data_IF_199231388809
#
_entry.id   IF_199231388809
#
_cell.length_a   1.000
_cell.length_b   1.000
_cell.length_c   1.000
_cell.angle_alpha   90.00
_cell.angle_beta   90.00
_cell.angle_gamma   90.00
#
_symmetry.space_group_name_H-M   'P 1'
#
loop_
_entity.id
_entity.type
_entity.pdbx_description
1 polymer ?
#
# COMPACT_ATOMS: atom_id res chain seq x y z
N UNK A 1 48.37 28.98 28.82
CA UNK A 1 47.73 30.21 29.33
C UNK A 1 46.63 30.33 29.02
N UNK A 2 45.26 30.03 29.63
CA UNK A 2 43.98 30.14 29.49
C UNK A 2 43.74 31.29 29.79
N UNK A 3 42.33 31.82 29.47
CA UNK A 3 41.39 31.84 30.55
C UNK A 3 39.90 31.65 30.16
N UNK A 4 39.32 31.00 30.89
CA UNK A 4 37.76 30.42 30.66
C UNK A 4 36.91 31.38 30.34
N UNK A 5 35.67 31.01 29.87
CA UNK A 5 34.66 32.40 30.25
C UNK A 5 33.60 31.60 30.02
N UNK A 6 32.47 32.19 31.07
CA UNK A 6 31.55 31.30 31.99
C UNK A 6 30.16 31.06 31.20
N UNK A 7 29.49 30.47 30.97
CA UNK A 7 28.38 30.20 30.34
C UNK A 7 27.37 30.73 31.64
N UNK A 8 26.40 31.91 31.59
CA UNK A 8 25.44 32.32 32.38
C UNK A 8 23.85 31.87 31.77
N UNK A 9 23.81 30.95 32.80
CA UNK A 9 21.98 30.43 32.47
C UNK A 9 21.16 31.53 32.85
N UNK A 10 20.02 31.66 32.14
CA UNK A 10 19.06 32.41 32.61
C UNK A 10 17.54 31.78 32.36
N UNK A 11 17.46 31.54 33.82
CA UNK A 11 16.05 31.02 34.11
C UNK A 11 14.96 32.00 34.26
N UNK A 12 13.99 31.44 33.38
CA UNK A 12 12.68 32.40 33.44
C UNK A 12 11.71 31.37 33.85
N UNK A 13 11.08 32.35 35.16
CA UNK A 13 10.10 31.86 35.63
C UNK A 13 8.71 32.88 35.42
N UNK A 14 7.97 31.31 35.81
CA UNK A 14 6.61 31.81 34.85
C UNK A 14 5.25 31.68 35.95
N UNK A 15 5.11 32.64 36.24
CA UNK A 15 3.75 32.94 37.47
C UNK A 15 2.73 32.33 37.04
N UNK A 16 1.90 31.70 37.28
CA UNK A 16 0.33 30.89 37.14
C UNK A 16 -0.16 31.56 38.06
N UNK A 17 -1.34 32.23 37.21
CA UNK A 17 -2.36 33.03 38.43
C UNK A 17 -3.73 32.04 38.39
N UNK A 18 -4.07 31.89 39.58
CA UNK A 18 -5.65 30.73 39.98
C UNK A 18 -6.29 32.01 39.38
N UNK A 19 -7.04 31.49 38.88
CA UNK A 19 -9.00 32.21 38.82
C UNK A 19 -9.60 31.25 39.26
N UNK A 20 -10.74 31.16 40.36
CA UNK A 20 -11.62 30.46 40.94
C UNK A 20 -13.03 30.34 40.42
N UNK A 21 -13.47 29.47 40.31
CA UNK A 21 -14.83 28.79 39.63
C UNK A 21 -16.31 29.05 40.33
N UNK A 22 -16.92 30.04 39.64
CA UNK A 22 -18.10 29.96 39.90
C UNK A 22 -18.88 29.21 39.37
N UNK A 23 -19.99 29.00 40.66
CA UNK A 23 -21.48 27.79 40.84
C UNK A 23 -22.42 28.53 40.55
N UNK A 24 -22.65 28.06 39.46
CA UNK A 24 -24.24 28.15 39.11
C UNK A 24 -25.28 26.88 39.35
N UNK A 25 -26.06 27.36 40.44
CA UNK A 25 -26.96 26.38 40.57
C UNK A 25 -28.27 26.37 40.16
N UNK A 26 -28.28 25.28 39.55
CA UNK A 26 -30.28 25.46 39.00
C UNK A 26 -30.65 24.24 39.33
N UNK A 27 -31.91 24.69 39.92
CA UNK A 27 -32.60 23.92 40.78
C UNK A 27 -33.71 22.44 39.74
N UNK A 28 -33.54 21.23 40.09
CA UNK A 28 -34.63 20.32 39.43
C UNK A 28 -35.49 20.07 40.76
N UNK A 29 -36.60 20.32 40.52
CA UNK A 29 -38.04 19.74 40.82
C UNK A 29 -38.37 17.98 40.25
N UNK A 30 -38.48 17.18 41.44
CA UNK A 30 -38.95 15.92 40.83
C UNK A 30 -40.30 15.46 40.65
N UNK A 31 -40.83 14.42 39.52
CA UNK A 31 -41.52 14.21 39.17
C UNK A 31 -41.75 12.67 39.46
N UNK A 32 -42.60 11.98 40.40
CA UNK A 32 -42.98 10.52 40.74
C UNK A 32 -43.36 9.85 39.78
N UNK A 33 -42.75 8.68 39.44
CA UNK A 33 -43.18 7.31 38.84
C UNK A 33 -43.68 6.47 39.72
N UNK A 34 -45.00 5.89 39.02
CA UNK A 34 -45.33 4.80 39.86
C UNK A 34 -45.48 3.83 38.19
N UNK A 35 -44.84 2.86 38.37
CA UNK A 35 -44.73 1.44 39.00
C UNK A 35 -44.68 0.47 37.65
N UNK A 36 -44.18 -0.22 38.12
CA UNK A 36 -44.57 -2.02 38.04
C UNK A 36 -43.76 -2.55 36.45
N UNK A 37 -43.11 -3.82 36.87
CA UNK A 37 -42.69 -5.01 36.41
C UNK A 37 -41.54 -5.45 35.37
N UNK A 38 -40.67 -6.39 36.03
CA UNK A 38 -40.53 -7.42 35.19
C UNK A 38 -38.92 -7.08 34.75
N UNK A 39 -37.51 -7.27 35.18
CA UNK A 39 -36.46 -8.63 34.76
C UNK A 39 -36.44 -8.38 33.35
N UNK A 40 -35.05 -7.91 33.35
CA UNK A 40 -34.38 -8.37 32.24
C UNK A 40 -33.03 -7.98 32.50
N UNK A 41 -32.41 -8.44 32.97
CA UNK A 41 -30.41 -7.84 33.73
C UNK A 41 -29.67 -8.47 32.07
N UNK A 42 -29.70 -6.99 31.52
CA UNK A 42 -28.98 -7.32 30.26
C UNK A 42 -27.34 -6.75 30.29
N UNK A 43 -26.34 -7.70 30.44
CA UNK A 43 -25.06 -7.69 30.95
C UNK A 43 -24.48 -6.47 29.68
N UNK A 44 -24.02 -5.37 30.75
CA UNK A 44 -23.01 -4.64 29.92
C UNK A 44 -21.54 -5.00 29.00
N UNK A 45 -22.07 -6.24 28.74
CA UNK A 45 -20.80 -7.24 28.45
C UNK A 45 -21.38 -7.27 26.67
N UNK A 46 -22.60 -6.94 26.52
CA UNK A 46 -22.96 -6.86 24.99
C UNK A 46 -23.34 -6.02 24.39
N UNK A 47 -22.77 -4.92 24.97
CA UNK A 47 -22.70 -3.83 24.20
C UNK A 47 -20.82 -3.32 23.57
N UNK A 48 -20.18 -4.64 24.09
CA UNK A 48 -18.70 -3.76 23.77
C UNK A 48 -18.36 -4.93 22.62
N UNK A 49 -19.14 -6.30 22.94
CA UNK A 49 -18.99 -7.11 21.73
C UNK A 49 -19.68 -6.67 19.99
N UNK A 50 -20.13 -5.60 19.98
CA UNK A 50 -20.65 -5.54 18.12
C UNK A 50 -19.40 -4.09 18.38
N UNK A 51 -18.58 -3.55 18.33
CA UNK A 51 -17.72 -2.87 17.86
C UNK A 51 -16.10 -3.33 17.51
N UNK A 52 -15.76 -4.72 17.66
CA UNK A 52 -14.84 -5.58 17.48
C UNK A 52 -14.68 -6.47 16.00
N UNK A 53 -15.83 -6.54 15.52
CA UNK A 53 -15.73 -7.11 14.33
C UNK A 53 -16.20 -6.11 12.67
N UNK A 54 -15.41 -5.04 12.62
CA UNK A 54 -15.13 -4.97 11.36
C UNK A 54 -13.92 -5.12 10.47
N UNK A 55 -13.19 -5.98 11.08
CA UNK A 55 -12.35 -6.77 10.00
C UNK A 55 -13.12 -7.66 9.19
N UNK A 56 -14.08 -7.37 8.11
CA UNK A 56 -14.34 -7.70 7.17
C UNK A 56 -15.03 -9.23 6.66
N UNK A 57 -16.25 -9.68 7.39
CA UNK A 57 -16.22 -10.79 6.70
C UNK A 57 -17.46 -10.12 5.94
N UNK A 58 -16.80 -10.07 4.95
CA UNK A 58 -17.35 -9.57 3.41
C UNK A 58 -18.50 -10.90 3.25
N UNK A 59 -19.09 -11.40 4.09
CA UNK A 59 -20.35 -11.82 3.28
C UNK A 59 -20.90 -11.01 3.15
N UNK A 60 -20.66 -11.60 1.21
CA UNK A 60 -21.59 -11.49 0.35
C UNK A 60 -23.00 -11.57 0.25
N UNK A 61 -23.64 -11.36 1.33
CA UNK A 61 -25.49 -11.34 1.32
C UNK A 61 -25.82 -10.61 -0.60
N UNK A 62 -26.27 -12.04 -1.01
CA UNK A 62 -26.76 -11.74 -2.37
C UNK A 62 -27.63 -11.00 -1.72
N UNK A 63 -28.27 -10.13 -2.02
CA UNK A 63 -29.39 -9.47 -2.19
C UNK A 63 -29.93 -9.87 -3.81
N UNK A 64 -30.79 -11.16 -3.13
CA UNK A 64 -31.64 -11.43 -4.25
C UNK A 64 -32.89 -10.33 -3.92
N UNK A 65 -33.04 -9.42 -4.81
CA UNK A 65 -34.04 -8.99 -5.80
C UNK A 65 -34.22 -9.15 -6.79
N UNK A 66 -35.58 -10.02 -7.36
CA UNK A 66 -36.15 -9.59 -8.14
C UNK A 66 -36.37 -8.50 -9.09
N UNK A 67 -35.76 -7.96 -10.11
CA UNK A 67 -35.71 -7.17 -11.11
C UNK A 67 -34.90 -7.62 -12.14
N UNK A 68 -35.67 -8.59 -12.55
CA UNK A 68 -35.63 -9.23 -13.75
C UNK A 68 -35.64 -8.07 -15.09
N UNK A 69 -34.28 -7.41 -15.36
CA UNK A 69 -34.57 -6.49 -16.45
C UNK A 69 -32.74 -6.26 -17.18
N UNK A 70 -32.55 -6.86 -18.10
CA UNK A 70 -31.74 -6.60 -19.52
C UNK A 70 -30.47 -6.30 -18.68
N UNK A 71 -29.65 -7.41 -18.15
CA UNK A 71 -28.21 -7.58 -18.42
C UNK A 71 -27.91 -7.21 -19.81
N UNK A 72 -28.43 -6.13 -20.33
CA UNK A 72 -27.36 -6.00 -21.51
C UNK A 72 -25.89 -6.39 -20.99
N UNK A 73 -25.11 -6.79 -21.89
CA UNK A 73 -23.70 -7.18 -22.36
C UNK A 73 -22.58 -5.58 -21.61
N UNK A 74 -22.77 -5.61 -20.36
CA UNK A 74 -21.78 -4.64 -20.13
C UNK A 74 -20.24 -5.52 -19.31
N UNK A 75 -19.11 -4.64 -20.67
CA UNK A 75 -17.95 -5.81 -20.24
C UNK A 75 -17.48 -5.47 -18.92
N UNK A 76 -17.03 -6.92 -18.28
CA UNK A 76 -16.50 -6.73 -16.90
C UNK A 76 -15.20 -5.79 -16.92
N UNK A 77 -14.85 -5.26 -15.66
CA UNK A 77 -13.71 -3.93 -15.05
C UNK A 77 -12.29 -5.10 -15.61
N UNK A 78 -11.46 -4.69 -15.93
CA UNK A 78 -9.99 -4.88 -16.22
C UNK A 78 -8.71 -4.40 -15.48
N UNK A 79 -8.45 -5.29 -14.47
CA UNK A 79 -7.33 -5.03 -13.81
C UNK A 79 -6.00 -5.63 -13.65
N UNK A 80 -5.43 -4.96 -13.86
CA UNK A 80 -3.74 -5.23 -13.83
C UNK A 80 -3.10 -5.49 -12.72
N UNK A 81 -2.56 -6.28 -12.06
CA UNK A 81 -1.63 -6.55 -11.00
C UNK A 81 -0.61 -7.43 -11.30
N UNK A 82 0.43 -6.50 -10.73
CA UNK A 82 2.42 -6.67 -11.28
C UNK A 82 2.59 -7.71 -9.77
N UNK A 83 2.94 -8.82 -9.37
CA UNK A 83 3.86 -9.76 -8.72
C UNK A 83 2.40 -10.48 -8.53
N UNK A 84 1.45 -11.11 -9.11
CA UNK A 84 0.33 -11.77 -8.54
C UNK A 84 0.35 -12.90 -8.89
N UNK A 85 1.84 -13.37 -8.83
CA UNK A 85 1.74 -15.14 -8.65
C UNK A 85 2.36 -15.76 -7.46
N UNK A 86 2.20 -14.75 -6.38
CA UNK A 86 2.35 -14.93 -5.00
C UNK A 86 1.79 -14.17 -4.08
N UNK A 87 1.49 -14.59 -2.62
CA UNK A 87 1.13 -13.42 -1.99
C UNK A 87 0.02 -12.52 -1.82
N UNK A 88 0.39 -11.63 -1.78
CA UNK A 88 -1.02 -10.26 -1.61
C UNK A 88 -1.66 -10.44 -2.93
N UNK A 89 -0.76 -10.00 -3.89
CA UNK A 89 -1.18 -10.25 -5.56
C UNK A 89 -2.22 -11.25 -6.02
N UNK A 90 -1.53 -12.52 -5.46
CA UNK A 90 -2.05 -13.51 -6.07
C UNK A 90 -3.39 -13.91 -4.97
N UNK A 91 -3.38 -13.52 -3.66
CA UNK A 91 -4.87 -13.52 -3.35
C UNK A 91 -5.71 -12.28 -3.61
N UNK A 92 -5.24 -11.36 -3.96
CA UNK A 92 -6.46 -10.45 -4.47
C UNK A 92 -6.70 -10.42 -6.15
N UNK A 93 -5.72 -11.16 -6.73
CA UNK A 93 -6.38 -11.59 -7.90
C UNK A 93 -7.37 -12.59 -7.95
N UNK A 94 -7.23 -13.69 -6.95
CA UNK A 94 -8.59 -14.50 -6.66
C UNK A 94 -9.12 -14.43 -6.04
N UNK A 95 -9.62 -13.46 -5.36
CA UNK A 95 -10.99 -12.98 -4.51
C UNK A 95 -11.62 -11.64 -5.59
N UNK A 96 -10.79 -11.21 -6.54
CA UNK A 96 -11.51 -10.16 -7.82
C UNK A 96 -11.57 -11.44 -8.75
N UNK A 97 -11.09 -12.31 -9.25
CA UNK A 97 -12.01 -13.06 -10.05
C UNK A 97 -12.91 -13.46 -9.67
N UNK A 98 -13.13 -14.07 -8.67
CA UNK A 98 -14.29 -15.16 -8.43
C UNK A 98 -15.31 -14.25 -7.83
N UNK A 99 -15.25 -12.62 -7.57
CA UNK A 99 -16.29 -11.85 -7.94
C UNK A 99 -17.03 -11.68 -8.97
N UNK A 100 -16.29 -12.09 -9.98
CA UNK A 100 -17.32 -12.27 -11.41
C UNK A 100 -17.44 -11.03 -12.17
N UNK A 101 -16.91 -10.03 -11.78
CA UNK A 101 -16.86 -8.48 -11.91
C UNK A 101 -15.97 -8.08 -12.70
N UNK A 102 -14.66 -8.75 -12.41
CA UNK A 102 -13.30 -8.11 -12.55
C UNK A 102 -12.96 -9.17 -14.05
N UNK A 103 -12.14 -9.34 -15.03
CA UNK A 103 -10.82 -9.57 -15.96
C UNK A 103 -9.70 -9.22 -15.41
N UNK A 104 -9.13 -10.04 -14.77
CA UNK A 104 -7.29 -10.05 -14.01
C UNK A 104 -6.43 -10.35 -14.82
N UNK A 105 -5.79 -9.48 -15.10
CA UNK A 105 -4.27 -9.66 -16.22
C UNK A 105 -3.23 -9.65 -15.21
N UNK A 106 -3.22 -11.04 -15.14
CA UNK A 106 -1.82 -11.33 -14.31
C UNK A 106 -0.17 -10.85 -14.58
N UNK A 107 -0.16 -9.92 -13.85
CA UNK A 107 1.53 -9.47 -14.73
C UNK A 107 3.08 -9.99 -13.79
N UNK A 108 3.22 -11.15 -13.94
CA UNK A 108 4.31 -11.77 -13.38
C UNK A 108 5.70 -11.76 -14.23
N UNK A 109 6.66 -12.23 -13.64
CA UNK A 109 8.11 -12.07 -14.04
C UNK A 109 8.10 -12.62 -15.39
N UNK A 110 7.44 -14.08 -15.61
CA UNK A 110 7.69 -14.95 -16.91
C UNK A 110 6.07 -15.42 -17.06
N UNK A 111 5.24 -15.40 -18.04
CA UNK A 111 4.42 -16.16 -18.48
C UNK A 111 4.23 -17.30 -18.00
N UNK A 112 5.10 -17.93 -18.00
CA UNK A 112 4.87 -19.31 -17.01
C UNK A 112 4.26 -19.10 -15.76
N UNK A 113 5.13 -18.59 -14.83
CA UNK A 113 5.09 -17.63 -13.20
C UNK A 113 3.33 -17.52 -13.29
N UNK A 114 2.89 -16.68 -14.63
CA UNK A 114 1.17 -16.28 -14.71
C UNK A 114 0.61 -17.39 -14.69
N UNK A 115 0.84 -18.25 -15.91
CA UNK A 115 0.16 -19.54 -16.00
C UNK A 115 -0.54 -20.92 -15.24
N UNK A 116 0.89 -20.54 -14.17
CA UNK A 116 1.04 -21.36 -12.81
C UNK A 116 -0.50 -20.77 -11.59
N UNK A 117 0.16 -19.58 -11.41
CA UNK A 117 -0.96 -18.52 -11.12
C UNK A 117 -2.42 -18.65 -11.38
N UNK A 118 -2.88 -18.95 -12.60
CA UNK A 118 -4.08 -19.14 -12.93
C UNK A 118 -4.69 -20.83 -12.78
N UNK A 119 -4.01 -21.49 -12.81
CA UNK A 119 -4.33 -22.54 -11.81
C UNK A 119 -4.45 -22.83 -10.36
N UNK A 120 -4.04 -21.83 -9.91
CA UNK A 120 -4.05 -21.55 -8.42
C UNK A 120 -5.56 -20.69 -8.40
N UNK A 121 -5.78 -20.19 -9.16
CA UNK A 121 -7.12 -19.20 -9.12
C UNK A 121 -8.25 -20.34 -9.28
N UNK A 122 -7.92 -20.89 -10.17
CA UNK A 122 -8.83 -21.61 -10.53
C UNK A 122 -9.80 -22.84 -9.32
N UNK A 123 -8.40 -23.34 -8.61
CA UNK A 123 -8.43 -24.71 -7.36
C UNK A 123 -9.52 -23.49 -6.17
N UNK A 124 -9.27 -21.83 -6.65
CA UNK A 124 -9.44 -21.55 -5.62
C UNK A 124 -11.48 -21.31 -5.34
N UNK A 125 -12.07 -20.87 -6.83
CA UNK A 125 -13.55 -21.25 -7.34
C UNK A 125 -13.55 -21.69 -8.77
N UNK A 126 -14.35 -22.77 -8.52
CA UNK A 126 -14.97 -23.43 -9.81
C UNK A 126 -15.59 -21.85 -10.65
N UNK A 127 -16.16 -21.29 -10.31
CA UNK A 127 -17.14 -20.63 -10.66
C UNK A 127 -16.68 -18.97 -11.50
N UNK A 128 -14.95 -19.19 -11.27
CA UNK A 128 -14.40 -18.48 -12.57
C UNK A 128 -14.07 -18.92 -13.49
N UNK A 129 -14.43 -18.28 -14.47
CA UNK A 129 -14.08 -18.30 -16.17
C UNK A 129 -13.07 -18.55 -16.87
N UNK A 130 -12.33 -18.94 -17.74
CA UNK A 130 -11.42 -19.09 -18.13
C UNK A 130 -10.87 -17.58 -18.53
N UNK A 131 -11.75 -16.93 -19.21
CA UNK A 131 -11.60 -15.26 -19.77
C UNK A 131 -11.46 -14.45 -18.44
N UNK A 132 -11.66 -15.11 -17.15
CA UNK A 132 -11.83 -13.78 -16.28
C UNK A 132 -10.25 -13.89 -15.65
N UNK A 133 -9.36 -14.57 -16.16
CA UNK A 133 -7.73 -14.37 -15.86
C UNK A 133 -6.62 -14.31 -17.25
N UNK A 134 -6.04 -13.60 -17.35
CA UNK A 134 -4.80 -13.02 -18.57
C UNK A 134 -3.87 -13.67 -17.74
N UNK A 135 -2.83 -14.05 -18.85
CA UNK A 135 -1.25 -14.39 -18.42
C UNK A 135 -0.43 -13.32 -18.86
N UNK A 136 0.41 -12.45 -18.61
CA UNK A 136 1.34 -11.82 -18.93
C UNK A 136 2.83 -12.33 -18.37
N UNK A 137 4.09 -12.27 -19.43
CA UNK A 137 5.12 -12.01 -18.67
C UNK A 137 5.56 -10.09 -18.37
N UNK A 138 6.02 -10.07 -17.46
CA UNK A 138 6.25 -8.36 -17.10
C UNK A 138 7.51 -8.28 -16.12
N UNK A 139 8.74 -8.78 -16.45
CA UNK A 139 9.78 -8.24 -15.84
C UNK A 139 10.26 -7.17 -15.46
N UNK A 140 10.04 -6.79 -14.22
CA UNK A 140 9.90 -5.02 -13.60
C UNK A 140 11.45 -4.82 -13.85
N UNK A 141 12.53 -6.01 -13.28
CA UNK A 141 14.13 -5.84 -13.71
C UNK A 141 14.23 -5.55 -15.24
N UNK A 142 13.68 -4.89 -16.19
CA UNK A 142 13.93 -5.02 -17.96
C UNK A 142 12.84 -3.71 -18.47
N UNK A 143 13.63 -2.72 -18.08
CA UNK A 143 12.19 -1.72 -19.08
C UNK A 143 11.68 -1.85 -20.65
N UNK A 144 12.59 -3.23 -21.24
CA UNK A 144 11.98 -3.85 -22.66
C UNK A 144 11.17 -4.53 -22.08
N UNK A 145 10.98 -5.18 -20.93
CA UNK A 145 9.78 -6.07 -20.62
C UNK A 145 9.08 -5.39 -20.48
N UNK A 146 8.59 -4.67 -19.70
CA UNK A 146 7.62 -3.71 -19.02
C UNK A 146 7.37 -3.24 -20.06
N UNK A 147 8.00 -2.21 -21.54
CA UNK A 147 7.41 -2.22 -22.61
C UNK A 147 6.50 -3.04 -23.35
N UNK A 148 7.09 -4.42 -23.82
CA UNK A 148 6.59 -4.50 -23.92
C UNK A 148 4.76 -5.46 -23.59
N UNK A 149 5.49 -5.83 -22.15
CA UNK A 149 4.15 -6.23 -21.32
C UNK A 149 2.91 -4.92 -21.62
N UNK A 150 3.41 -3.49 -21.62
CA UNK A 150 1.89 -2.64 -21.70
C UNK A 150 1.68 -2.10 -23.30
N UNK A 151 2.50 -2.87 -24.27
CA UNK A 151 1.73 -2.63 -25.19
C UNK A 151 1.28 -3.89 -25.81
N UNK A 152 1.44 -5.48 -25.10
CA UNK A 152 0.27 -5.87 -25.65
C UNK A 152 -0.87 -6.02 -23.73
N UNK A 153 -0.22 -5.62 -23.10
CA UNK A 153 -2.08 -5.14 -22.32
C UNK A 153 -3.37 -4.12 -23.03
N UNK A 154 -2.41 -3.28 -23.61
CA UNK A 154 -2.97 -2.14 -24.73
C UNK A 154 -3.82 -3.03 -26.25
N UNK A 155 -3.25 -3.75 -26.77
CA UNK A 155 -3.73 -4.60 -27.84
C UNK A 155 -5.16 -5.59 -27.33
N UNK A 156 -4.75 -5.70 -25.89
CA UNK A 156 -6.16 -6.92 -25.50
C UNK A 156 -7.04 -6.06 -24.50
N UNK A 157 -7.22 -4.59 -24.99
CA UNK A 157 -8.59 -3.94 -24.73
C UNK A 157 -7.97 -3.04 -23.03
N UNK A 158 -9.04 -2.10 -22.68
CA UNK A 158 -8.54 -1.05 -21.66
C UNK A 158 -8.04 -1.61 -20.51
N UNK A 159 -7.78 -0.66 -19.61
CA UNK A 159 -7.69 -1.01 -18.38
C UNK A 159 -8.22 0.09 -17.45
N UNK A 160 -9.06 -0.52 -16.39
CA UNK A 160 -9.48 0.05 -14.97
C UNK A 160 -8.87 0.49 -14.18
N UNK A 161 -8.31 -0.54 -13.71
CA UNK A 161 -7.48 -0.62 -12.82
C UNK A 161 -6.02 -0.91 -12.53
N UNK A 162 -5.09 -0.51 -11.81
CA UNK A 162 -3.32 -0.89 -12.24
C UNK A 162 -3.13 -1.15 -10.90
N UNK A 163 -2.92 -2.07 -9.99
CA UNK A 163 -2.09 -2.10 -9.14
C UNK A 163 -0.54 -2.62 -9.17
N UNK A 164 0.29 -1.45 -8.76
CA UNK A 164 1.75 -1.78 -8.72
C UNK A 164 2.09 -2.24 -7.16
N UNK A 165 1.70 -3.83 -7.38
CA UNK A 165 1.99 -4.40 -5.83
C UNK A 165 3.64 -5.39 -6.03
N UNK A 166 4.18 -5.37 -7.35
CA UNK A 166 5.33 -6.55 -7.03
C UNK A 166 6.67 -5.70 -6.28
N UNK A 167 7.10 -6.52 -5.41
CA UNK A 167 8.66 -6.15 -4.59
C UNK A 167 9.55 -7.36 -4.72
N UNK A 168 10.42 -6.69 -4.36
CA UNK A 168 11.93 -7.52 -3.69
C UNK A 168 12.12 -6.85 -2.98
N UNK A 169 12.76 -7.56 -2.13
CA UNK A 169 13.53 -7.12 -0.87
C UNK A 169 15.27 -8.08 -0.60
N UNK A 170 16.00 -7.42 -0.32
CA UNK A 170 17.67 -8.44 -0.47
C UNK A 170 18.36 -8.12 0.99
N UNK A 171 17.32 -7.83 2.26
CA UNK A 171 18.00 -7.31 3.47
C UNK A 171 18.72 -7.91 4.18
N UNK A 172 20.13 -7.58 4.65
CA UNK A 172 21.29 -7.99 4.69
C UNK A 172 22.55 -8.78 4.05
N UNK A 173 21.72 -8.45 2.40
CA UNK A 173 22.61 -8.45 1.51
C UNK A 173 23.67 -7.45 1.37
N UNK A 174 25.21 -7.81 1.06
CA UNK A 174 25.60 -6.60 0.78
C UNK A 174 26.54 -6.35 -0.17
N UNK A 175 25.72 -7.35 -1.18
CA UNK A 175 25.44 -7.60 -2.94
C UNK A 175 25.19 -6.49 -3.61
N UNK A 176 25.22 -5.43 -4.21
CA UNK A 176 24.26 -4.40 -5.16
C UNK A 176 24.13 -5.77 -6.16
N UNK A 177 22.86 -5.85 -6.14
CA UNK A 177 22.04 -6.48 -7.32
C UNK A 177 21.42 -5.41 -8.39
N UNK A 178 21.40 -6.15 -9.72
CA UNK A 178 21.44 -5.24 -10.83
C UNK A 178 20.23 -5.48 -11.91
N UNK A 179 19.29 -4.94 -12.16
CA UNK A 179 18.25 -4.84 -13.41
C UNK A 179 19.36 -4.87 -14.27
N UNK A 180 18.54 -5.55 -15.62
CA UNK A 180 19.21 -5.17 -17.14
C UNK A 180 19.87 -3.83 -17.78
N UNK A 181 18.94 -2.75 -16.87
CA UNK A 181 19.91 -1.66 -17.32
C UNK A 181 20.40 -0.73 -16.16
N UNK A 182 21.22 -1.78 -15.56
CA UNK A 182 22.11 -1.45 -14.60
C UNK A 182 21.72 -0.66 -13.10
N UNK A 183 20.13 -0.41 -13.02
CA UNK A 183 19.95 0.32 -11.61
C UNK A 183 20.07 -0.80 -10.46
N UNK A 184 20.19 0.15 -8.98
CA UNK A 184 20.59 -0.83 -8.32
C UNK A 184 18.44 -1.65 -7.81
N UNK A 185 18.79 -3.23 -8.21
CA UNK A 185 17.28 -4.42 -8.97
C UNK A 185 16.35 -3.53 -7.66
N UNK A 186 16.49 -3.38 -6.33
CA UNK A 186 15.12 -2.75 -5.06
C UNK A 186 14.50 -1.89 -5.96
N UNK A 187 15.31 -0.52 -6.06
CA UNK A 187 14.77 0.47 -7.05
C UNK A 187 14.52 0.32 -7.91
N UNK A 188 14.95 -0.41 -9.13
CA UNK A 188 14.96 -0.78 -9.99
C UNK A 188 13.22 -1.60 -10.72
N UNK A 189 13.09 -2.56 -9.93
CA UNK A 189 11.84 -3.68 -9.68
C UNK A 189 10.54 -2.57 -8.97
N UNK A 190 11.53 -2.02 -7.54
CA UNK A 190 10.04 -1.57 -6.71
C UNK A 190 9.41 -0.25 -7.28
N UNK A 191 10.35 0.78 -8.01
CA UNK A 191 10.43 2.02 -8.14
C UNK A 191 9.97 2.14 -9.51
N UNK A 192 10.97 1.83 -10.73
CA UNK A 192 11.67 2.71 -11.72
C UNK A 192 10.47 1.89 -12.82
N UNK A 193 10.75 0.21 -12.95
CA UNK A 193 9.84 -0.96 -13.87
C UNK A 193 8.11 0.00 -13.19
N UNK A 194 7.67 0.26 -12.57
CA UNK A 194 6.26 0.42 -11.64
C UNK A 194 5.90 2.10 -12.58
N UNK A 195 7.04 3.12 -12.68
CA UNK A 195 7.14 3.75 -12.81
C UNK A 195 7.11 4.45 -14.17
N UNK A 196 7.70 3.50 -15.16
CA UNK A 196 6.91 3.03 -16.25
C UNK A 196 6.13 2.74 -16.87
N UNK A 197 5.74 1.25 -16.10
CA UNK A 197 4.36 0.73 -16.58
C UNK A 197 3.24 1.64 -16.47
N UNK A 198 3.55 2.52 -14.74
CA UNK A 198 2.12 3.68 -15.03
C UNK A 198 2.13 4.67 -16.10
N UNK A 199 2.93 5.07 -16.45
CA UNK A 199 2.70 6.13 -17.40
C UNK A 199 2.50 5.54 -18.90
N UNK A 200 3.43 4.22 -19.43
CA UNK A 200 2.66 3.89 -20.21
C UNK A 200 1.17 3.43 -20.36
N UNK A 201 0.65 2.88 -19.30
CA UNK A 201 -0.88 2.27 -19.12
C UNK A 201 -1.88 4.09 -19.00
N UNK A 202 -1.48 4.99 -19.11
CA UNK A 202 -2.58 6.38 -18.24
C UNK A 202 -3.36 6.67 -19.69
N UNK A 203 -2.64 6.10 -20.48
CA UNK A 203 -3.54 6.76 -21.46
C UNK A 203 -4.78 5.72 -21.58
N UNK A 204 -4.87 4.64 -21.46
CA UNK A 204 -5.38 3.30 -21.30
C UNK A 204 -6.46 3.60 -19.91
N UNK A 205 -5.70 3.78 -18.91
CA UNK A 205 -7.33 3.97 -18.03
C UNK A 205 -7.82 5.55 -17.71
N UNK A 206 -7.39 6.38 -19.01
CA UNK A 206 -8.28 7.58 -19.49
C UNK A 206 -9.37 7.45 -20.09
N UNK A 207 -8.96 6.37 -20.85
CA UNK A 207 -10.31 5.69 -21.58
C UNK A 207 -11.17 4.62 -21.31
N UNK A 208 -10.90 4.17 -19.60
CA UNK A 208 -11.77 3.13 -18.95
C UNK A 208 -13.01 3.99 -18.98
N UNK A 209 -14.02 3.10 -18.83
CA UNK A 209 -15.95 3.58 -18.72
C UNK A 209 -15.80 3.76 -17.55
N UNK A 210 -15.05 3.33 -16.49
CA UNK A 210 -15.11 3.82 -14.73
C UNK A 210 -15.44 5.02 -14.88
N UNK A 211 -16.05 5.16 -13.74
CA UNK A 211 -16.63 6.94 -13.29
C UNK A 211 -14.56 6.99 -12.34
N UNK A 212 -14.03 6.30 -11.73
CA UNK A 212 -12.75 6.69 -11.05
C UNK A 212 -12.15 5.40 -11.68
N UNK A 213 -11.23 5.46 -12.41
CA UNK A 213 -10.00 4.46 -12.77
C UNK A 213 -8.75 4.85 -11.58
N UNK A 214 -8.50 3.90 -11.31
CA UNK A 214 -7.38 3.54 -10.13
C UNK A 214 -6.01 3.03 -10.45
N UNK A 215 -5.14 3.68 -9.82
CA UNK A 215 -3.44 3.27 -9.54
C UNK A 215 -3.26 3.11 -8.13
N UNK A 216 -3.23 1.69 -8.15
CA UNK A 216 -2.76 1.22 -6.34
C UNK A 216 -1.59 1.04 -6.33
N UNK A 217 -0.64 1.70 -5.16
CA UNK A 217 0.46 1.97 -5.17
C UNK A 217 0.96 0.66 -3.52
N UNK A 218 1.88 -0.17 -3.83
CA UNK A 218 2.00 -0.79 -2.54
C UNK A 218 3.31 -0.22 -2.31
N UNK A 219 3.07 0.60 -0.69
CA UNK A 219 3.91 1.21 -0.55
C UNK A 219 4.40 -0.02 1.24
N UNK A 220 4.95 0.95 2.28
CA UNK A 220 5.22 0.32 3.76
C UNK A 220 5.47 0.79 4.32
N UNK A 221 5.14 0.86 6.18
CA UNK A 221 5.40 2.01 6.58
C UNK A 221 6.79 1.92 7.23
N UNK A 222 7.53 1.30 6.25
CA UNK A 222 8.94 1.63 6.44
C UNK A 222 9.54 2.51 5.71
N UNK A 223 8.53 3.32 4.52
CA UNK A 223 9.01 4.72 4.45
C UNK A 223 9.05 5.79 5.63
N UNK A 224 8.74 5.63 6.19
CA UNK A 224 8.62 6.14 7.62
C UNK A 224 9.75 5.95 8.58
N UNK A 225 10.87 6.98 9.09
CA UNK A 225 11.78 6.74 10.28
C UNK A 225 11.04 6.68 11.52
N UNK A 226 10.44 7.35 11.48
CA UNK A 226 9.33 6.93 13.10
C UNK A 226 8.39 6.07 12.67
N UNK A 227 7.69 4.96 12.02
CA UNK A 227 7.18 3.90 12.27
C UNK A 227 7.83 2.79 12.95
N UNK A 228 7.59 2.51 13.99
CA UNK A 228 7.86 1.07 14.27
C UNK A 228 8.94 0.03 13.50
N UNK A 229 8.78 -0.26 11.98
CA UNK A 229 9.65 -1.07 11.43
C UNK A 229 10.54 0.07 10.62
N UNK A 230 10.31 1.16 10.16
CA UNK A 230 10.89 2.12 9.70
C UNK A 230 12.44 2.90 10.53
N UNK A 231 11.63 2.70 11.69
CA UNK A 231 12.80 2.89 12.68
C UNK A 231 13.88 2.28 13.02
N UNK A 232 13.86 1.19 12.52
CA UNK A 232 15.04 -0.04 12.74
C UNK A 232 16.09 -0.05 11.80
N UNK A 233 17.25 0.43 11.99
CA UNK A 233 18.61 0.46 11.48
C UNK A 233 18.73 2.22 10.85
N UNK A 234 19.04 1.82 9.85
CA UNK A 234 18.85 3.32 8.77
C UNK A 234 17.23 3.59 8.48
N UNK A 235 16.66 4.72 8.74
CA UNK A 235 15.56 5.12 8.00
C UNK A 235 15.76 5.27 6.77
N UNK A 236 14.71 5.71 6.25
CA UNK A 236 14.44 5.97 4.68
C UNK A 236 14.75 7.56 4.84
N UNK A 237 15.56 7.72 3.62
CA UNK A 237 15.56 9.04 3.26
C UNK A 237 16.56 9.41 1.36
N UNK A 238 15.89 9.67 0.74
CA UNK A 238 16.51 9.58 -0.06
C UNK A 238 17.90 10.92 -0.26
N UNK A 239 18.00 11.77 0.84
CA UNK A 239 18.64 12.90 0.89
C UNK A 239 18.78 13.73 -0.75
N UNK A 240 19.87 14.11 -1.17
CA UNK A 240 19.61 15.21 -2.19
C UNK A 240 19.40 14.64 -3.33
N UNK A 241 19.36 13.12 -3.65
CA UNK A 241 18.99 12.39 -4.65
C UNK A 241 20.79 12.08 -5.25
N UNK A 242 21.72 13.18 -5.02
CA UNK A 242 22.72 13.16 -5.72
C UNK A 242 23.76 11.61 -5.97
N UNK A 243 23.47 10.51 -5.58
CA UNK A 243 23.76 9.28 -5.92
C UNK A 243 23.12 9.46 -7.30
N UNK A 244 21.35 9.37 -7.72
CA UNK A 244 21.12 9.29 -8.61
C UNK A 244 21.91 10.21 -9.94
N UNK A 245 21.66 11.37 -9.73
CA UNK A 245 22.28 12.80 -10.60
C UNK A 245 23.47 12.35 -11.05
N UNK A 246 24.57 11.57 -9.99
CA UNK A 246 25.81 11.88 -10.51
C UNK A 246 26.14 10.68 -10.89
N UNK A 247 25.37 9.32 -10.78
CA UNK A 247 26.03 8.18 -11.41
C UNK A 247 25.05 7.40 -12.50
N UNK A 248 24.10 8.05 -12.70
CA UNK A 248 22.79 7.80 -13.53
C UNK A 248 22.37 6.00 -13.02
N UNK A 249 22.53 5.41 -14.11
CA UNK A 249 21.84 3.96 -14.17
C UNK A 249 22.76 3.16 -13.23
N UNK A 250 24.14 3.73 -12.64
CA UNK A 250 24.71 2.80 -11.82
C UNK A 250 24.74 3.18 -10.23
N UNK A 251 24.02 3.78 -10.19
CA UNK A 251 23.75 4.64 -8.82
C UNK A 251 23.88 3.19 -7.57
N UNK A 252 23.93 2.91 -6.92
CA UNK A 252 24.24 2.23 -5.50
C UNK A 252 22.97 2.82 -4.46
N UNK A 253 22.89 4.05 -4.01
CA UNK A 253 22.06 4.61 -3.25
C UNK A 253 21.42 5.95 -3.54
N UNK A 254 20.26 6.17 -3.54
CA UNK A 254 19.81 7.28 -4.06
C UNK A 254 20.49 8.68 -3.20
N UNK A 255 20.80 8.56 -2.48
CA UNK A 255 21.80 9.63 -1.20
C UNK A 255 23.62 9.56 -2.26
N UNK A 256 23.89 8.60 -2.67
CA UNK A 256 24.79 8.41 -3.07
C UNK A 256 25.65 7.76 -2.10
N UNK A 257 25.16 7.89 -0.73
CA UNK A 257 26.12 7.33 0.36
C UNK A 257 26.41 5.19 0.16
N UNK A 258 27.07 4.85 0.70
CA UNK A 258 27.53 3.60 0.93
C UNK A 258 26.20 2.31 1.01
N UNK A 259 26.22 1.42 0.08
CA UNK A 259 25.05 0.90 -0.13
C UNK A 259 24.75 -0.05 1.41
N UNK A 260 23.88 -0.12 1.57
CA UNK A 260 22.91 -1.12 2.22
C UNK A 260 21.20 -1.26 2.00
N UNK A 261 21.40 -2.72 2.10
CA UNK A 261 20.36 -3.24 1.26
C UNK A 261 18.74 -3.52 1.96
N UNK A 262 19.15 -2.99 3.41
CA UNK A 262 17.69 -2.78 4.53
C UNK A 262 16.92 -1.27 4.01
N UNK A 263 18.24 -0.18 3.85
CA UNK A 263 18.08 1.56 3.21
C UNK A 263 17.57 1.02 1.94
N UNK A 264 18.22 0.77 1.44
CA UNK A 264 17.72 0.78 0.06
C UNK A 264 15.88 0.01 -0.18
N UNK A 265 15.82 -0.83 0.11
CA UNK A 265 14.25 -1.26 0.26
C UNK A 265 13.07 0.07 0.91
N UNK A 266 13.74 0.09 1.98
CA UNK A 266 12.83 1.56 2.65
C UNK A 266 13.02 2.67 1.87
N UNK A 267 14.05 3.24 1.59
CA UNK A 267 14.18 4.25 0.69
C UNK A 267 13.09 4.07 -0.89
N UNK A 268 13.07 2.80 -1.35
CA UNK A 268 12.51 2.22 -2.70
C UNK A 268 10.65 2.64 -1.85
N UNK A 269 10.42 2.58 -0.79
CA UNK A 269 9.23 2.70 -0.43
C UNK A 269 8.62 4.35 -0.54
N UNK A 270 9.87 4.64 0.05
CA UNK A 270 9.52 6.41 0.16
C UNK A 270 9.31 6.83 -1.31
N UNK A 271 10.59 6.82 -2.42
CA UNK A 271 9.84 6.41 -3.65
C UNK A 271 8.58 6.55 -4.20
N UNK A 272 8.38 4.80 -3.62
CA UNK A 272 6.72 4.66 -4.19
C UNK A 272 5.94 6.30 -3.80
N UNK A 273 6.18 6.22 -2.16
CA UNK A 273 4.70 7.30 -1.53
C UNK A 273 5.34 8.74 -2.31
N UNK A 274 6.79 9.43 -2.71
CA UNK A 274 6.55 10.35 -3.29
C UNK A 274 6.27 10.66 -4.72
N UNK A 275 5.84 9.03 -5.87
CA UNK A 275 5.76 9.25 -6.91
C UNK A 275 4.26 8.99 -6.68
N UNK A 276 3.33 8.34 -5.81
CA UNK A 276 1.75 8.48 -5.65
C UNK A 276 1.20 9.86 -5.71
N UNK A 277 2.25 10.82 -4.64
CA UNK A 277 1.43 12.08 -4.50
C UNK A 277 1.93 12.79 -5.69
N UNK A 278 3.03 12.85 -6.49
CA UNK A 278 2.75 13.45 -7.81
C UNK A 278 2.19 13.11 -8.51
N UNK A 279 2.41 11.69 -9.36
CA UNK A 279 1.36 10.96 -9.97
C UNK A 279 -0.09 11.83 -9.80
N UNK A 280 -0.61 12.00 -8.90
CA UNK A 280 -1.80 12.27 -8.39
C UNK A 280 -2.11 13.72 -8.65
N UNK A 281 -0.93 14.29 -7.90
CA UNK A 281 -1.08 16.30 -8.36
C UNK A 281 -1.11 16.40 -9.99
N UNK A 282 -0.18 15.54 -10.64
CA UNK A 282 -0.03 15.73 -12.39
C UNK A 282 -1.61 15.41 -13.02
N UNK A 283 -2.06 14.21 -12.80
CA UNK A 283 -3.28 14.22 -13.06
C UNK A 283 -4.45 15.34 -12.75
N UNK A 284 -4.60 15.55 -11.25
CA UNK A 284 -5.29 16.82 -10.82
C UNK A 284 -4.98 17.95 -11.47
N UNK A 285 -3.72 18.33 -12.21
CA UNK A 285 -3.25 19.78 -12.74
C UNK A 285 -4.09 19.10 -14.45
N UNK A 286 -4.39 18.31 -14.82
CA UNK A 286 -5.33 18.18 -16.03
C UNK A 286 -6.16 17.40 -16.17
N UNK A 287 -6.78 17.62 -14.69
CA UNK A 287 -8.58 17.35 -14.82
C UNK A 287 -8.61 15.95 -15.14
N UNK A 288 -7.92 15.02 -14.55
CA UNK A 288 -7.78 13.65 -15.00
C UNK A 288 -8.99 12.55 -14.11
N UNK A 289 -10.00 11.81 -14.26
CA UNK A 289 -10.85 10.99 -13.77
C UNK A 289 -10.06 10.23 -12.53
N UNK A 290 -8.49 9.58 -13.39
CA UNK A 290 -7.81 8.74 -12.25
C UNK A 290 -7.38 9.54 -11.26
N UNK A 291 -7.79 8.19 -9.85
CA UNK A 291 -6.89 8.75 -9.03
C UNK A 291 -5.75 7.88 -8.61
N UNK A 292 -5.11 7.85 -7.38
CA UNK A 292 -3.72 7.49 -7.26
C UNK A 292 -3.55 7.57 -5.42
N UNK A 293 -3.33 6.03 -5.39
CA UNK A 293 -3.80 6.01 -3.82
C UNK A 293 -2.49 5.34 -3.52
N UNK A 294 -1.94 5.10 -2.17
CA UNK A 294 -0.97 4.30 -1.83
C UNK A 294 -1.17 3.47 -0.30
N UNK A 295 -0.75 2.14 -0.28
CA UNK A 295 -1.11 1.07 0.76
C UNK A 295 0.05 0.89 1.64
N UNK A 296 0.16 0.21 2.84
CA UNK A 296 0.96 -0.64 3.53
C UNK A 296 0.28 -1.91 3.90
N UNK A 297 0.24 -3.05 3.78
CA UNK A 297 -0.28 -3.91 3.44
C UNK A 297 0.07 -4.32 5.63
N UNK A 298 0.68 -3.66 5.90
CA UNK A 298 1.01 -4.57 7.26
C UNK A 298 2.59 -5.61 7.24
N UNK A 299 2.65 -6.06 8.17
CA UNK A 299 4.05 -7.06 8.37
C UNK A 299 3.39 -8.77 7.67
N UNK A 300 3.94 -8.94 6.75
CA UNK A 300 3.19 -10.04 6.11
C UNK A 300 4.87 -11.07 6.11
N UNK A 301 5.03 -11.61 6.81
CA UNK A 301 6.38 -12.85 6.78
C UNK A 301 6.21 -13.73 5.52
N UNK A 302 5.01 -14.21 5.66
CA UNK A 302 5.18 -15.56 4.25
C UNK A 302 4.43 -15.29 2.84
N UNK A 303 4.97 -14.14 2.34
CA UNK A 303 5.37 -13.58 1.07
C UNK A 303 6.31 -14.01 0.05
N UNK A 304 6.48 -14.09 -1.25
CA UNK A 304 7.77 -13.96 -1.59
C UNK A 304 8.73 -13.08 -1.58
N UNK A 305 8.62 -12.05 -0.94
CA UNK A 305 9.02 -10.79 -0.11
C UNK A 305 10.85 -11.20 0.26
N UNK A 306 10.66 -12.12 1.30
CA UNK A 306 11.55 -12.30 2.12
C UNK A 306 12.15 -13.84 1.24
N UNK A 307 11.96 -13.91 -0.19
CA UNK A 307 12.95 -15.10 -0.68
C UNK A 307 14.05 -15.25 -0.52
N UNK A 308 15.20 -14.60 -0.87
CA UNK A 308 16.14 -13.71 -0.97
C UNK A 308 16.92 -13.46 0.31
N UNK A 309 16.25 -13.78 1.57
CA UNK A 309 16.99 -13.81 2.68
C UNK A 309 17.54 -15.06 3.79
N UNK A 310 18.35 -15.29 4.73
CA UNK A 310 18.42 -16.10 4.92
C UNK A 310 17.47 -16.88 5.68
N UNK A 311 17.37 -17.97 5.15
CA UNK A 311 15.90 -18.85 5.13
C UNK A 311 16.01 -19.10 7.27
N UNK A 312 17.18 -19.25 7.71
CA UNK A 312 16.45 -19.89 9.00
C UNK A 312 16.59 -17.88 9.81
N UNK A 313 17.19 -16.96 9.42
CA UNK A 313 16.37 -16.21 9.69
C UNK A 313 15.02 -15.48 9.68
N UNK A 314 14.92 -15.68 8.41
CA UNK A 314 13.13 -15.94 8.25
C UNK A 314 12.23 -16.90 9.12
N UNK A 315 12.76 -18.14 9.04
CA UNK A 315 12.10 -18.74 10.20
C UNK A 315 11.90 -18.23 11.33
N UNK A 316 12.77 -18.05 12.07
CA UNK A 316 13.04 -17.12 13.51
C UNK A 316 12.28 -16.18 13.85
N UNK A 317 12.14 -15.07 12.84
CA UNK A 317 11.46 -14.00 12.67
C UNK A 317 10.00 -14.10 12.36
N UNK A 318 9.47 -15.28 11.12
CA UNK A 318 8.33 -15.65 11.42
C UNK A 318 8.00 -15.87 12.68
N UNK A 319 8.56 -17.32 13.12
CA UNK A 319 8.05 -17.38 15.06
C UNK A 319 7.94 -16.59 15.35
N UNK A 320 8.59 -15.80 15.75
CA UNK A 320 8.52 -14.25 16.91
C UNK A 320 7.60 -13.76 16.38
N UNK A 321 7.53 -12.92 15.23
CA UNK A 321 6.42 -11.99 14.97
C UNK A 321 4.96 -12.52 14.93
N UNK A 322 4.88 -14.28 15.04
CA UNK A 322 3.33 -15.09 15.02
C UNK A 322 3.00 -15.14 15.89
N UNK A 323 4.07 -15.74 17.06
CA UNK A 323 3.42 -16.32 17.99
C UNK A 323 3.98 -15.54 19.41
N UNK A 324 4.80 -14.77 19.09
CA UNK A 324 5.72 -14.07 20.56
C UNK A 324 4.96 -12.36 20.44
N UNK A 325 4.98 -11.63 19.41
CA UNK A 325 4.48 -10.76 19.85
C UNK A 325 3.10 -10.74 18.89
N UNK A 326 2.64 -11.19 18.11
CA UNK A 326 1.35 -11.48 17.48
C UNK A 326 1.46 -9.90 16.56
N UNK A 327 2.18 -9.58 15.76
CA UNK A 327 2.51 -8.77 15.14
C UNK A 327 2.01 -8.66 13.52
N UNK A 328 2.11 -10.01 13.29
CA UNK A 328 2.20 -10.17 11.76
C UNK A 328 0.69 -10.05 11.44
N UNK A 329 0.49 -9.63 9.92
CA UNK A 329 -0.89 -10.09 9.42
C UNK A 329 -0.48 -11.06 8.52
N UNK A 330 -1.40 -11.36 8.00
CA UNK A 330 -1.91 -12.66 7.26
C UNK A 330 -2.23 -12.07 5.63
N UNK A 331 -1.07 -13.34 4.97
CA UNK A 331 -1.35 -12.80 3.65
C UNK A 331 -2.74 -12.47 2.77
N UNK A 332 -3.47 -12.86 3.33
CA UNK A 332 -5.06 -13.31 2.79
C UNK A 332 -5.82 -11.67 3.54
N UNK A 333 -5.24 -11.02 4.49
CA UNK A 333 -5.60 -9.51 5.25
C UNK A 333 -4.97 -8.62 4.16
N UNK A 334 -3.86 -8.84 3.84
CA UNK A 334 -3.11 -8.05 2.71
C UNK A 334 -3.81 -8.46 1.69
N UNK A 335 -4.03 -8.99 0.89
CA UNK A 335 -5.08 -9.21 -0.24
C UNK A 335 -6.28 -8.75 -0.14
N UNK A 336 -7.18 -7.91 1.31
CA UNK A 336 -8.33 -7.58 1.71
C UNK A 336 -8.11 -6.19 1.02
N UNK A 337 -6.59 -5.92 1.83
CA UNK A 337 -6.38 -4.33 1.35
C UNK A 337 -6.04 -4.13 0.22
N UNK A 338 -5.40 -5.03 -0.56
CA UNK A 338 -5.82 -4.35 -2.01
C UNK A 338 -6.40 -4.48 -3.08
N UNK A 339 -7.58 -5.54 -2.32
CA UNK A 339 -8.73 -5.20 -2.93
C UNK A 339 -9.93 -3.79 -2.70
N UNK A 340 -10.11 -3.70 -1.38
CA UNK A 340 -10.36 -2.20 -0.77
C UNK A 340 -9.62 -0.99 -1.93
N UNK A 341 -8.46 -1.49 -1.84
CA UNK A 341 -8.02 -0.10 -2.55
C UNK A 341 -8.26 -0.11 -4.00
N UNK A 342 -8.52 -1.33 -4.47
CA UNK A 342 -9.12 -1.37 -5.98
C UNK A 342 -10.31 -0.94 -5.85
N UNK A 343 -11.35 -1.46 -5.41
CA UNK A 343 -12.62 -1.45 -5.53
C UNK A 343 -13.57 -0.66 -4.45
N UNK A 344 -13.29 -0.09 -2.93
CA UNK A 344 -14.09 0.11 -2.38
C UNK A 344 -14.74 1.96 -2.77
N UNK A 345 -15.72 2.34 -3.17
CA UNK A 345 -16.66 3.16 -4.13
C UNK A 345 -16.14 4.26 -2.84
N UNK A 346 -15.90 4.46 -2.09
CA UNK A 346 -15.26 5.58 -0.88
C UNK A 346 -13.73 6.15 -1.24
N UNK A 347 -13.35 5.37 -2.12
CA UNK A 347 -11.72 5.75 -2.63
C UNK A 347 -11.50 6.35 -4.25
N UNK A 348 -12.58 7.28 -4.55
CA UNK A 348 -12.91 7.55 -5.89
C UNK A 348 -12.87 9.23 -6.17
N UNK A 349 -13.13 9.42 -6.89
CA UNK A 349 -13.20 11.01 -7.15
C UNK A 349 -11.67 11.96 -6.59
N UNK A 350 -12.67 13.05 -5.85
CA UNK A 350 -11.63 13.75 -5.12
C UNK A 350 -10.64 13.14 -3.75
N UNK A 351 -10.93 11.63 -3.75
CA UNK A 351 -9.77 10.84 -3.02
C UNK A 351 -8.90 10.80 -3.10
N UNK A 352 -7.78 10.95 -4.07
CA UNK A 352 -6.36 10.67 -4.70
C UNK A 352 -5.51 11.16 -3.90
N UNK A 353 -4.45 10.60 -3.75
CA UNK A 353 -3.16 11.19 -2.81
C UNK A 353 -3.61 10.65 -1.01
N UNK A 354 -4.26 9.54 -1.31
CA UNK A 354 -4.36 9.00 0.61
C UNK A 354 -3.25 7.68 0.44
N UNK A 355 -3.01 7.44 1.72
CA UNK A 355 -1.73 6.44 2.03
C UNK A 355 -3.03 5.59 2.90
N UNK A 356 -3.01 4.37 3.35
CA UNK A 356 -3.71 3.44 3.86
C UNK A 356 -2.39 2.48 4.82
N UNK A 357 -2.37 2.26 5.71
CA UNK A 357 -1.78 1.45 6.70
C UNK A 357 -2.39 0.58 7.07
N UNK A 358 -2.14 -0.78 7.05
CA UNK A 358 -2.78 -1.69 8.18
C UNK A 358 -1.98 -1.58 9.18
N UNK A 359 -2.05 -1.75 10.24
CA UNK A 359 -1.74 -1.01 11.84
C UNK A 359 -2.41 -2.17 12.79
N UNK A 360 -1.45 -2.53 13.54
CA UNK A 360 -2.23 -2.86 14.71
C UNK A 360 -3.11 -1.63 15.30
N UNK A 361 -4.00 -2.40 15.32
CA UNK A 361 -5.03 -1.93 16.29
C UNK A 361 -4.73 -1.56 17.92
N UNK A 362 -5.07 -0.05 18.42
CA UNK A 362 -4.71 -0.22 19.92
C UNK A 362 -5.73 -0.87 20.82
N UNK A 363 -4.71 -1.23 21.52
CA UNK A 363 -4.95 -2.54 22.76
C UNK A 363 -3.85 -2.72 23.35
N UNK A 364 -4.41 -3.40 24.44
CA UNK A 364 -3.34 -4.72 25.33
C UNK A 364 -3.85 -5.66 25.89
N UNK A 365 -3.75 -6.72 25.29
CA UNK A 365 -2.75 -7.05 24.02
C UNK A 365 -3.23 -6.81 22.37
N UNK A 366 -2.67 -5.93 21.41
CA UNK A 366 -3.14 -5.71 20.08
C UNK A 366 -4.57 -6.53 19.40
N UNK A 367 -5.67 -6.13 19.38
CA UNK A 367 -7.38 -6.94 19.12
C UNK A 367 -7.34 -7.21 17.71
N UNK A 368 -5.77 -6.90 17.02
CA UNK A 368 -6.11 -7.61 15.16
C UNK A 368 -5.51 -6.05 14.66
N UNK A 369 -5.41 -6.31 13.02
CA UNK A 369 -5.30 -4.86 12.25
C UNK A 369 -6.49 -4.36 12.39
N UNK A 370 -6.03 -3.06 11.60
CA UNK A 370 -7.17 -1.76 11.04
C UNK A 370 -6.46 -1.61 10.10
N UNK A 371 -7.14 -1.39 8.84
CA UNK A 371 -6.74 -1.03 7.64
C UNK A 371 -7.27 0.57 7.42
N UNK A 372 -6.14 1.63 7.84
CA UNK A 372 -6.98 2.93 7.68
C UNK A 372 -6.62 4.06 7.28
N UNK A 373 -6.59 5.21 6.72
CA UNK A 373 -5.89 6.13 6.56
C UNK A 373 -5.06 6.69 7.21
N UNK A 374 -3.98 7.14 6.87
CA UNK A 374 -2.42 7.52 7.83
C UNK A 374 -1.79 8.51 7.46
N UNK A 375 -1.04 8.95 7.89
CA UNK A 375 -0.35 10.37 7.51
C UNK A 375 1.08 9.07 7.25
N UNK A 376 1.42 9.72 6.43
CA UNK A 376 2.87 9.34 5.49
C UNK A 376 3.91 10.13 6.24
N UNK A 377 5.57 9.35 6.13
CA UNK A 377 6.72 10.29 6.48
C UNK A 377 6.68 12.23 6.35
N UNK A 378 7.48 12.79 6.65
CA UNK A 378 7.59 13.84 6.36
C UNK A 378 8.15 14.01 4.96
N UNK A 379 9.22 13.92 4.55
CA UNK A 379 9.70 13.39 3.50
C UNK A 379 8.84 13.40 2.06
N UNK A 380 7.97 12.59 2.51
CA UNK A 380 7.26 11.64 1.45
C UNK A 380 6.17 12.32 0.92
N UNK A 381 5.87 13.82 1.82
CA UNK A 381 5.42 15.05 1.44
C UNK A 381 5.95 16.52 0.81
N UNK A 382 7.69 15.98 1.08
CA UNK A 382 7.93 17.12 0.11
C UNK A 382 8.06 16.97 -1.72
N UNK A 383 7.36 18.53 -2.07
CA UNK A 383 6.87 18.09 -3.25
C UNK A 383 8.04 18.78 -4.30
N UNK A 384 9.28 19.37 -3.95
CA UNK A 384 10.21 19.36 -4.53
C UNK A 384 11.17 17.91 -5.25
N UNK A 385 10.95 17.56 -3.81
CA UNK A 385 11.78 16.39 -4.00
C UNK A 385 11.22 15.27 -5.05
N UNK A 386 9.95 15.35 -4.46
CA UNK A 386 8.82 14.32 -5.30
C UNK A 386 8.98 14.89 -7.01
N UNK A 387 8.77 15.90 -7.40
CA UNK A 387 9.46 16.47 -8.53
C UNK A 387 10.47 16.28 -8.86
N UNK A 388 11.79 16.44 -8.65
CA UNK A 388 12.96 15.97 -9.03
C UNK A 388 13.39 14.60 -8.76
N UNK A 389 13.09 13.89 -8.19
CA UNK A 389 12.61 12.40 -8.12
C UNK A 389 12.25 11.96 -9.30
N UNK A 390 10.88 12.36 -9.69
CA UNK A 390 10.13 12.26 -11.32
C UNK A 390 10.87 12.52 -12.53
N UNK A 391 11.50 13.36 -12.49
CA UNK A 391 12.22 13.85 -13.58
C UNK A 391 13.99 13.18 -13.85
N UNK A 392 14.45 12.60 -12.83
CA UNK A 392 15.10 11.44 -12.63
C UNK A 392 14.84 10.14 -13.25
N UNK A 393 13.77 9.93 -12.66
CA UNK A 393 12.73 8.89 -13.31
C UNK A 393 12.35 8.16 -14.50
N UNK A 394 12.25 9.69 -14.90
CA UNK A 394 11.84 9.88 -16.43
C UNK A 394 13.00 9.69 -17.52
N UNK A 395 13.87 10.51 -16.93
CA UNK A 395 15.43 10.19 -17.46
C UNK A 395 16.04 8.74 -17.75
N UNK A 396 15.73 8.15 -16.44
CA UNK A 396 16.80 6.86 -16.31
C UNK A 396 15.92 5.79 -17.22
N UNK A 397 14.54 5.80 -16.99
CA UNK A 397 13.60 5.08 -17.67
C UNK A 397 13.36 5.49 -19.46
N UNK A 398 13.61 6.58 -19.64
CA UNK A 398 13.92 7.09 -21.27
C UNK A 398 12.50 7.18 -21.62
N UNK A 399 11.60 8.18 -21.20
CA UNK A 399 10.32 8.61 -21.22
C UNK A 399 10.52 10.25 -21.35
#
# INVERSE_FOLDING_TARGET
MTPAMRTMVTRATVTVTRGRPTTMTTRATPVRARGDDATTTRSRRDALASMGLLCASFAFAARANEDEDEEDGKRKKRVVITGSNSGIGLDAAKKLAASGEWTVALACRTRAEAEAAKREIFEYSSAIADDDVECYGCDLASLESVRAFAREVRANGGVDALALNAGVEYSGDPVVHRTKENFEETVGVNHLGHFLLANMLLDELEKSSETHPRIVVTASEVHDPASPGGGVGKGATLGDLSGIETQGAAFEMASGEEFDADKAYKDSKLMNMLFTYELERRLRERNSKITVNAFGPGLITRTGLFRNQNPLFVKVFDFAVNNVFHVAETVSGGGDCLVFMLTDPSLGGDRGGLYYNNTLSPGTPPTGHAFVPTESSKESNDVDEARRLWALSESLVGL
#
